data_IF_498881022232
#
_entry.id   IF_498881022232
#
_cell.length_a   1.000
_cell.length_b   1.000
_cell.length_c   1.000
_cell.angle_alpha   90.00
_cell.angle_beta   90.00
_cell.angle_gamma   90.00
#
_symmetry.space_group_name_H-M   'P 1'
#
loop_
_entity.id
_entity.type
_entity.pdbx_description
1 polymer ?
#
# COMPACT_ATOMS: atom_id res chain seq x y z
N UNK A 1 -3.10 4.95 -4.91
CA UNK A 1 -2.64 3.76 -5.61
C UNK A 1 -4.13 3.11 -6.01
N UNK A 2 -4.03 3.24 -7.17
CA UNK A 2 -5.40 3.42 -8.36
C UNK A 2 -6.36 2.11 -8.25
N UNK A 3 -6.43 1.05 -6.95
CA UNK A 3 -6.89 -0.06 -7.21
C UNK A 3 -8.40 -0.15 -7.60
N UNK A 4 -9.64 0.89 -7.77
CA UNK A 4 -10.46 0.66 -8.25
C UNK A 4 -10.35 1.40 -10.04
N UNK A 5 -9.43 1.43 -10.36
CA UNK A 5 -8.90 1.74 -11.92
C UNK A 5 -8.21 1.18 -12.63
N UNK A 6 -7.58 0.23 -12.19
CA UNK A 6 -7.14 -0.96 -12.89
C UNK A 6 -7.70 -1.76 -13.24
N UNK A 7 -7.23 -2.20 -14.38
CA UNK A 7 -7.62 -3.13 -15.87
C UNK A 7 -6.78 -4.09 -16.16
N UNK A 8 -7.20 -4.88 -16.25
CA UNK A 8 -6.36 -6.49 -17.16
C UNK A 8 -5.95 -5.48 -18.47
N UNK A 9 -4.57 -6.06 -18.33
CA UNK A 9 -3.34 -6.09 -19.51
C UNK A 9 -2.68 -7.26 -20.00
N UNK A 10 -3.52 -7.62 -21.22
CA UNK A 10 -2.94 -9.32 -21.46
C UNK A 10 -3.26 -10.19 -20.19
N UNK A 11 -2.27 -11.19 -19.75
CA UNK A 11 -2.56 -11.90 -18.55
C UNK A 11 -2.19 -10.96 -17.39
N UNK A 12 -1.96 -9.74 -16.98
CA UNK A 12 -1.51 -9.06 -16.04
C UNK A 12 -3.00 -8.35 -15.50
N UNK A 13 -2.70 -7.33 -14.15
CA UNK A 13 -3.41 -6.61 -13.97
C UNK A 13 -2.19 -5.77 -13.32
N UNK A 14 -1.83 -4.64 -14.38
CA UNK A 14 -0.88 -3.86 -13.52
C UNK A 14 -1.31 -2.56 -12.65
N UNK A 15 -0.81 -2.44 -11.24
CA UNK A 15 -0.87 -1.44 -10.73
C UNK A 15 0.73 -0.34 -10.81
N UNK A 16 0.09 1.04 -11.76
CA UNK A 16 0.94 2.19 -11.29
C UNK A 16 1.09 2.78 -9.96
N UNK A 17 2.72 2.79 -9.11
CA UNK A 17 3.24 3.43 -8.11
C UNK A 17 3.50 4.13 -8.63
N UNK A 18 4.32 4.80 -9.63
CA UNK A 18 4.77 6.03 -10.06
C UNK A 18 5.35 5.80 -11.09
N UNK A 19 5.96 7.10 -12.02
CA UNK A 19 5.91 7.21 -13.32
C UNK A 19 7.12 5.93 -13.65
N UNK A 20 7.89 5.50 -12.56
CA UNK A 20 9.59 4.57 -12.97
C UNK A 20 8.48 3.26 -12.55
N UNK A 21 7.83 2.79 -11.60
CA UNK A 21 7.53 1.28 -11.61
C UNK A 21 5.84 0.72 -11.43
N UNK A 22 5.65 -0.05 -12.23
CA UNK A 22 4.49 -1.12 -12.05
C UNK A 22 4.37 -2.54 -11.23
N UNK A 23 3.23 -2.53 -10.62
CA UNK A 23 3.16 -4.01 -10.54
C UNK A 23 2.56 -5.22 -11.03
N UNK A 24 2.67 -5.55 -11.18
CA UNK A 24 2.04 -6.87 -12.24
C UNK A 24 1.26 -7.51 -11.60
N UNK A 25 0.39 -7.50 -11.98
CA UNK A 25 -0.81 -9.10 -11.02
C UNK A 25 -1.03 -9.75 -11.77
N UNK A 26 -0.23 -10.88 -11.29
CA UNK A 26 -1.30 -12.21 -12.16
C UNK A 26 -2.34 -13.23 -11.29
N UNK A 27 -2.93 -13.20 -12.11
CA UNK A 27 -4.19 -14.52 -11.37
C UNK A 27 -3.86 -15.57 -10.97
N UNK A 28 -4.33 -16.08 -10.06
CA UNK A 28 -3.88 -17.24 -9.72
C UNK A 28 -4.88 -17.61 -8.88
N UNK A 29 -5.29 -18.99 -9.19
CA UNK A 29 -6.44 -20.32 -8.61
C UNK A 29 -6.31 -20.81 -7.68
N UNK A 30 -4.79 -21.12 -7.59
CA UNK A 30 -4.14 -21.80 -6.04
C UNK A 30 -3.46 -20.91 -5.43
N UNK A 31 -3.45 -21.29 -3.92
CA UNK A 31 -3.12 -20.59 -2.87
C UNK A 31 -1.40 -19.83 -3.24
N UNK A 32 -1.03 -18.82 -2.84
CA UNK A 32 -0.15 -18.37 -3.20
C UNK A 32 0.27 -17.44 -1.59
N UNK A 33 1.83 -16.99 -1.87
CA UNK A 33 2.27 -16.34 -0.18
C UNK A 33 1.59 -14.67 -0.62
N UNK A 34 1.18 -14.54 1.00
CA UNK A 34 0.78 -12.64 0.96
C UNK A 34 2.37 -12.23 1.36
N UNK A 35 2.12 -11.25 0.12
CA UNK A 35 3.64 -10.40 0.04
C UNK A 35 3.09 -8.87 0.59
N UNK A 36 4.71 -8.39 1.39
CA UNK A 36 4.82 -7.53 2.31
C UNK A 36 4.91 -6.60 1.18
N UNK A 37 4.30 -5.43 0.92
CA UNK A 37 4.79 -4.10 0.21
C UNK A 37 4.96 -2.83 0.35
N UNK A 38 6.36 -2.73 1.10
CA UNK A 38 7.16 -0.97 1.47
C UNK A 38 6.89 0.13 0.61
N UNK A 39 6.59 1.32 0.32
CA UNK A 39 6.66 2.18 -0.47
C UNK A 39 7.12 3.30 0.12
N UNK A 40 8.43 4.24 0.20
CA UNK A 40 9.24 5.62 0.79
C UNK A 40 8.30 6.45 0.21
N UNK A 41 7.07 7.79 0.50
CA UNK A 41 6.91 8.66 -0.40
C UNK A 41 7.22 9.88 0.39
N UNK A 42 6.79 11.36 -0.65
CA UNK A 42 6.70 12.15 0.25
C UNK A 42 5.55 12.59 0.97
N UNK A 43 5.89 14.07 2.11
CA UNK A 43 4.66 13.85 2.92
C UNK A 43 3.12 14.32 1.60
N UNK A 44 3.49 14.75 0.93
CA UNK A 44 2.17 15.63 0.50
C UNK A 44 1.61 13.89 -0.77
N UNK A 45 2.51 13.23 -0.69
CA UNK A 45 2.04 11.98 -1.39
C UNK A 45 1.17 11.25 -0.58
N UNK A 46 1.91 10.98 0.76
CA UNK A 46 1.31 10.37 1.63
C UNK A 46 0.14 10.87 1.90
N UNK A 47 0.17 12.27 2.47
CA UNK A 47 -1.74 12.94 2.61
C UNK A 47 -2.45 12.38 1.10
N UNK A 48 -2.09 12.61 0.28
CA UNK A 48 -3.00 12.20 -1.26
C UNK A 48 -3.25 10.71 -1.11
N UNK A 49 -2.87 9.92 -0.52
CA UNK A 49 -2.72 8.69 -0.09
C UNK A 49 -3.97 7.79 0.52
N UNK A 50 -3.95 8.61 2.00
CA UNK A 50 -4.49 8.89 3.33
C UNK A 50 -6.02 9.41 2.69
N UNK A 51 -6.09 10.28 1.62
CA UNK A 51 -7.08 11.14 1.59
C UNK A 51 -8.19 9.75 0.23
N UNK A 52 -7.42 9.25 -0.80
CA UNK A 52 -7.81 8.10 -1.24
C UNK A 52 -7.82 7.06 -1.18
N UNK A 53 -7.47 6.64 0.39
CA UNK A 53 -7.87 5.01 1.21
C UNK A 53 -9.15 5.31 2.20
N UNK A 54 -9.22 6.58 2.15
CA UNK A 54 -10.55 7.09 3.16
C UNK A 54 -11.77 7.21 2.14
N UNK A 55 -11.63 7.90 0.93
CA UNK A 55 -12.70 8.05 -0.27
C UNK A 55 -13.13 6.78 -1.16
N UNK A 56 -12.04 5.76 -0.58
CA UNK A 56 -12.63 4.06 -0.99
C UNK A 56 -12.88 3.47 -0.04
N UNK A 57 -12.86 3.86 1.38
CA UNK A 57 -13.41 2.93 2.24
C UNK A 57 -11.99 1.88 2.86
N UNK A 58 -11.16 1.91 2.33
CA UNK A 58 -10.01 0.72 2.70
C UNK A 58 -9.63 1.05 4.05
N UNK A 59 -9.88 0.29 4.35
CA UNK A 59 -9.65 0.60 6.30
C UNK A 59 -8.10 0.49 6.58
N UNK A 60 -7.35 1.24 7.13
CA UNK A 60 -6.12 1.49 7.41
C UNK A 60 -5.72 0.93 9.23
N UNK A 61 -4.73 0.62 9.15
CA UNK A 61 -3.93 0.71 10.26
C UNK A 61 -2.53 0.84 10.60
N UNK A 62 -1.62 0.80 12.02
CA UNK A 62 -0.71 1.48 12.16
C UNK A 62 0.08 0.31 12.60
N UNK A 63 -0.05 -0.76 12.63
CA UNK A 63 1.07 -1.93 12.93
C UNK A 63 0.67 -2.82 11.69
N UNK A 64 1.70 -4.07 11.57
CA UNK A 64 1.54 -4.63 10.02
C UNK A 64 0.33 -6.19 10.63
N UNK A 65 0.90 -6.22 11.76
CA UNK A 65 -0.38 -7.42 11.95
C UNK A 65 -1.28 -7.09 12.70
N UNK A 66 -1.71 -6.18 13.51
CA UNK A 66 -2.37 -5.81 14.54
C UNK A 66 -4.09 -5.33 13.98
N UNK A 67 -4.60 -5.46 14.67
CA UNK A 67 -6.06 -4.97 14.37
C UNK A 67 -6.45 -3.71 13.07
N UNK A 68 -7.68 -3.52 12.88
CA UNK A 68 -7.79 -1.95 12.28
C UNK A 68 -8.11 -0.94 12.98
N UNK A 69 -7.17 0.31 13.09
CA UNK A 69 -7.38 1.02 14.43
C UNK A 69 -7.51 2.38 13.66
N UNK A 70 -7.55 2.64 12.01
CA UNK A 70 -7.85 3.68 11.61
C UNK A 70 -6.65 4.78 12.11
N UNK A 71 -5.43 4.53 12.31
CA UNK A 71 -4.43 5.09 12.74
C UNK A 71 -3.24 5.28 12.21
N UNK A 72 -2.64 6.31 11.67
CA UNK A 72 -1.36 6.67 11.35
C UNK A 72 -0.36 6.29 12.23
N UNK A 73 0.64 5.61 11.78
CA UNK A 73 1.92 5.29 12.46
C UNK A 73 2.91 6.47 12.79
N UNK A 74 2.91 7.28 14.05
CA UNK A 74 4.27 8.62 13.95
C UNK A 74 5.23 7.79 15.03
N UNK A 75 5.49 6.84 15.72
CA UNK A 75 6.82 6.71 16.25
C UNK A 75 8.22 6.45 15.70
N UNK A 76 8.36 6.69 14.46
CA UNK A 76 9.53 5.75 13.72
C UNK A 76 10.19 7.22 13.00
N UNK A 77 9.74 8.41 13.64
CA UNK A 77 10.57 9.76 12.91
C UNK A 77 9.66 10.22 11.90
N UNK A 78 8.57 9.45 11.16
CA UNK A 78 7.81 10.42 10.23
C UNK A 78 6.16 9.00 10.46
N UNK A 79 5.85 9.45 9.25
CA UNK A 79 4.32 8.64 9.29
C UNK A 79 4.62 6.87 8.32
N UNK A 80 3.81 6.51 9.08
CA UNK A 80 3.50 4.99 8.22
C UNK A 80 2.07 4.76 8.19
N UNK A 81 1.73 3.94 7.44
CA UNK A 81 0.25 3.79 6.96
C UNK A 81 0.00 2.30 6.59
N UNK A 82 -0.73 1.11 7.02
CA UNK A 82 -0.64 0.20 7.29
C UNK A 82 -2.04 -0.44 6.23
N UNK A 83 -2.15 -1.19 4.56
CA UNK A 83 -3.78 -1.36 4.82
C UNK A 83 -3.40 -2.54 4.17
N UNK A 84 -4.58 -3.55 3.65
CA UNK A 84 -4.55 -5.14 2.55
C UNK A 84 -5.72 -4.68 1.68
N UNK A 85 -5.75 -4.87 0.57
CA UNK A 85 -6.36 -4.86 -0.55
C UNK A 85 -6.92 -6.63 -0.45
N UNK A 86 -8.24 -7.37 -1.35
CA UNK A 86 -8.72 -7.97 -1.55
C UNK A 86 -8.14 -9.23 -1.00
N UNK A 87 -7.25 -9.64 -1.85
CA UNK A 87 -6.28 -11.19 -1.88
C UNK A 87 -5.37 -10.85 -0.17
N UNK A 88 -5.09 -10.20 0.36
CA UNK A 88 -5.08 -9.83 1.61
C UNK A 88 -3.27 -9.62 1.55
N UNK A 89 -2.94 -8.95 0.50
CA UNK A 89 -1.54 -8.58 0.78
C UNK A 89 -1.05 -7.24 1.60
N UNK A 90 -0.18 -7.00 2.21
CA UNK A 90 -0.19 -6.24 3.02
C UNK A 90 0.42 -4.95 2.34
N UNK A 91 0.18 -3.74 2.52
CA UNK A 91 0.48 -2.68 1.71
C UNK A 91 1.27 -1.61 2.61
N UNK A 92 2.47 -0.91 2.65
CA UNK A 92 2.65 0.21 3.37
C UNK A 92 3.32 1.20 2.64
N UNK A 93 3.04 2.57 3.09
CA UNK A 93 3.67 3.40 2.73
C UNK A 93 4.21 4.78 3.63
N UNK A 94 5.97 5.07 3.86
CA UNK A 94 6.33 5.86 5.04
C UNK A 94 6.91 7.13 4.16
N UNK A 95 7.02 8.07 5.34
CA UNK A 95 7.86 8.95 4.89
C UNK A 95 8.89 9.01 5.26
N UNK A 96 9.35 8.36 6.16
CA UNK A 96 10.78 8.13 6.60
C UNK A 96 11.09 6.83 7.00
N UNK A 97 12.21 5.86 6.08
CA UNK A 97 12.60 4.64 6.32
C UNK A 97 12.96 4.25 7.49
N UNK A 98 12.50 3.31 8.42
CA UNK A 98 13.10 2.67 9.56
C UNK A 98 14.26 2.20 9.08
N UNK A 99 14.59 1.57 8.10
CA UNK A 99 15.65 0.59 7.68
C UNK A 99 16.77 0.93 7.33
N UNK A 100 16.38 1.87 6.58
CA UNK A 100 17.60 2.65 5.17
C UNK A 100 18.12 3.60 5.97
N UNK A 101 19.47 4.02 5.44
CA UNK A 101 19.97 4.95 5.97
C UNK A 101 19.95 6.26 5.35
N UNK A 102 19.49 7.31 5.96
CA UNK A 102 19.38 8.59 5.38
C UNK A 102 20.17 9.00 4.48
#
# INVERSE_FOLDING_TARGET
MPWAERSAVGLFCPVYVNSGLTLDFDQHDAAFPIQHLCFRVSESEFDALIARLQALGIAIRSTPHGAVDGQVNTQHGGRIVYWSEPDGHMWEALTVSYARPA
#
